data_IF_540851786026
#
_entry.id   IF_540851786026
#
_cell.length_a   1.000
_cell.length_b   1.000
_cell.length_c   1.000
_cell.angle_alpha   90.00
_cell.angle_beta   90.00
_cell.angle_gamma   90.00
#
_symmetry.space_group_name_H-M   'P 1'
#
loop_
_entity.id
_entity.type
_entity.pdbx_description
1 polymer ?
#
# COMPACT_ATOMS: atom_id res chain seq x y z
N UNK A 1 -4.89 15.21 1.49
CA UNK A 1 -3.72 14.70 0.79
C UNK A 1 -3.71 15.07 -0.83
N UNK A 2 -2.98 15.53 -2.20
CA UNK A 2 -3.62 15.38 -3.05
C UNK A 2 -3.68 14.46 -4.13
N UNK A 3 -5.36 14.81 -4.81
CA UNK A 3 -5.95 13.69 -5.25
C UNK A 3 -5.45 13.09 -6.24
N UNK A 4 -4.70 13.89 -7.16
CA UNK A 4 -3.49 12.85 -8.46
C UNK A 4 -2.84 12.29 -7.72
N UNK A 5 -1.69 12.37 -6.22
CA UNK A 5 -1.19 11.50 -6.33
C UNK A 5 -1.92 10.31 -5.42
N UNK A 6 -2.78 10.30 -4.67
CA UNK A 6 -3.99 9.08 -4.09
C UNK A 6 -4.32 8.18 -5.45
N UNK A 7 -4.47 8.31 -6.28
CA UNK A 7 -4.85 7.80 -8.04
C UNK A 7 -3.96 7.27 -8.50
N UNK A 8 -2.64 7.83 -8.80
CA UNK A 8 -1.56 7.05 -8.91
C UNK A 8 -1.00 5.86 -7.82
N UNK A 9 -1.01 6.22 -6.32
CA UNK A 9 -1.12 5.60 -5.29
C UNK A 9 -1.66 4.28 -5.48
N UNK A 10 -3.09 4.21 -5.68
CA UNK A 10 -4.02 2.95 -6.17
C UNK A 10 -3.46 2.11 -7.11
N UNK A 11 -3.26 3.13 -8.56
CA UNK A 11 -2.78 2.64 -9.84
C UNK A 11 -1.78 1.93 -9.21
N UNK A 12 -0.49 2.27 -8.79
CA UNK A 12 0.43 1.55 -8.80
C UNK A 12 0.35 0.70 -7.49
N UNK A 13 -0.09 0.72 -7.07
CA UNK A 13 -0.75 -0.66 -5.54
C UNK A 13 -0.89 -1.75 -6.53
N UNK A 14 -2.38 -1.30 -7.47
CA UNK A 14 -2.75 -2.69 -8.44
C UNK A 14 -1.65 -3.16 -9.86
N UNK A 15 -0.91 -1.82 -10.43
CA UNK A 15 0.06 -2.44 -11.11
C UNK A 15 0.91 -3.69 -9.94
N UNK A 16 1.56 -3.32 -9.09
CA UNK A 16 2.41 -4.52 -8.74
C UNK A 16 1.61 -5.34 -8.28
N UNK A 17 0.41 -5.60 -7.96
CA UNK A 17 -0.54 -6.82 -7.32
C UNK A 17 -0.76 -7.61 -8.88
N UNK A 18 -1.09 -7.36 -9.79
CA UNK A 18 -1.17 -7.31 -11.10
C UNK A 18 0.45 -8.53 -11.92
N UNK A 19 1.05 -7.98 -11.27
CA UNK A 19 2.80 -8.30 -11.50
C UNK A 19 2.81 -9.36 -10.66
N UNK A 20 2.63 -9.28 -9.35
CA UNK A 20 2.56 -11.12 -8.88
C UNK A 20 3.51 -10.72 -7.49
N UNK A 21 3.09 -9.09 -7.36
CA UNK A 21 3.74 -8.83 -5.75
C UNK A 21 2.77 -8.21 -4.65
N UNK A 22 3.17 -9.33 -3.58
CA UNK A 22 1.96 -9.48 -2.71
C UNK A 22 2.36 -8.34 -1.39
N UNK A 23 1.33 -7.94 -1.14
CA UNK A 23 1.48 -6.72 -0.30
C UNK A 23 0.72 -7.30 1.48
N UNK A 24 1.81 -7.62 2.22
CA UNK A 24 1.33 -7.47 3.77
C UNK A 24 0.98 -6.48 4.78
N UNK A 25 0.77 -6.62 5.43
CA UNK A 25 0.95 -5.57 6.62
C UNK A 25 0.58 -6.09 8.14
N UNK A 26 1.33 -5.71 9.00
CA UNK A 26 0.90 -6.16 10.61
C UNK A 26 1.64 -5.19 11.54
N UNK A 27 0.95 -4.64 12.79
CA UNK A 27 1.98 -3.73 13.46
C UNK A 27 1.45 -4.21 14.97
N UNK A 28 1.93 -3.45 16.01
CA UNK A 28 1.22 -3.89 17.48
C UNK A 28 -0.34 -4.10 18.09
N UNK A 29 -0.64 -3.53 17.11
CA UNK A 29 -2.27 -3.71 16.88
C UNK A 29 -2.87 -4.61 16.45
N UNK A 30 -2.52 -4.78 15.50
CA UNK A 30 -3.00 -5.21 14.11
C UNK A 30 -1.96 -6.78 13.94
N UNK A 31 -3.11 -7.88 13.64
CA UNK A 31 -1.92 -8.98 13.38
C UNK A 31 -1.30 -8.93 11.68
N UNK A 32 -0.32 -9.93 11.01
CA UNK A 32 0.03 -9.89 10.20
C UNK A 32 -0.84 -10.53 9.29
N UNK A 33 -1.13 -9.97 8.00
CA UNK A 33 -1.69 -10.50 7.15
C UNK A 33 -1.50 -10.12 5.59
N UNK A 34 -2.17 -10.54 4.82
CA UNK A 34 -1.85 -10.18 3.23
C UNK A 34 -2.41 -8.85 2.71
N UNK A 35 -2.53 -8.10 1.95
CA UNK A 35 -3.71 -6.99 2.06
C UNK A 35 -4.13 -7.35 0.84
N UNK A 36 -5.46 -7.46 1.13
CA UNK A 36 -6.11 -8.08 0.04
C UNK A 36 -7.28 -6.83 -0.54
N UNK A 37 -7.15 -5.76 -0.13
CA UNK A 37 -7.82 -4.63 -0.66
C UNK A 37 -7.09 -3.62 -0.10
N UNK A 38 -7.15 -2.53 -0.87
CA UNK A 38 -6.41 -1.30 -0.42
C UNK A 38 -6.84 0.04 -1.45
N UNK A 39 -7.81 0.92 -0.36
CA UNK A 39 -8.79 2.51 -1.08
C UNK A 39 -7.85 3.61 -0.08
N UNK A 40 -8.23 4.76 -0.51
CA UNK A 40 -8.06 5.82 0.04
C UNK A 40 -9.31 6.82 0.02
N UNK A 41 -10.00 6.45 0.82
CA UNK A 41 -11.24 7.59 1.40
C UNK A 41 -10.90 8.54 2.62
N UNK A 42 -11.66 10.39 2.07
CA UNK A 42 -11.41 10.96 2.88
C UNK A 42 -10.05 11.50 4.06
N UNK A 43 -8.64 11.25 2.95
CA UNK A 43 -7.26 11.39 3.57
C UNK A 43 -7.24 10.00 4.62
N UNK A 44 -8.12 8.90 4.60
CA UNK A 44 -7.37 7.61 5.22
C UNK A 44 -7.66 6.93 4.54
N UNK A 45 -6.32 5.40 4.85
CA UNK A 45 -5.70 4.32 4.28
C UNK A 45 -7.05 3.45 4.61
N UNK A 46 -7.52 2.72 3.79
CA UNK A 46 -8.49 1.62 4.39
C UNK A 46 -7.28 0.06 3.82
N UNK A 47 -7.23 -1.13 4.57
CA UNK A 47 -7.02 -1.95 4.17
C UNK A 47 -7.59 -3.04 4.21
N UNK A 48 -7.80 -4.07 3.39
CA UNK A 48 -8.42 -5.43 3.80
C UNK A 48 -7.34 -6.25 3.75
N UNK A 49 -7.47 -6.88 5.30
CA UNK A 49 -6.48 -8.01 5.48
C UNK A 49 -7.36 -9.08 4.96
N UNK A 50 -6.40 -10.24 4.54
CA UNK A 50 -6.70 -11.75 4.31
C UNK A 50 -8.21 -12.29 3.81
N UNK A 51 -8.70 -11.17 3.23
CA UNK A 51 -10.10 -11.20 2.33
C UNK A 51 -11.10 -11.10 3.26
N UNK A 52 -10.99 -10.52 4.42
CA UNK A 52 -12.04 -10.34 5.65
C UNK A 52 -12.02 -9.48 6.89
N UNK A 53 -10.81 -8.96 7.10
CA UNK A 53 -10.50 -7.59 7.99
C UNK A 53 -10.39 -6.54 7.60
N UNK A 54 -10.91 -5.33 7.74
CA UNK A 54 -10.79 -3.96 7.34
C UNK A 54 -10.37 -3.40 8.23
N UNK A 55 -9.30 -2.16 7.84
CA UNK A 55 -8.34 -1.69 9.02
C UNK A 55 -8.12 -0.42 8.24
N UNK A 56 -8.55 0.84 9.21
CA UNK A 56 -8.56 2.35 8.90
C UNK A 56 -6.90 2.50 9.60
N UNK A 57 -5.59 2.71 8.73
CA UNK A 57 -4.75 3.15 9.26
C UNK A 57 -4.10 4.09 8.67
N UNK A 58 -3.24 4.67 9.18
CA UNK A 58 -2.30 6.36 9.14
C UNK A 58 -1.32 5.50 7.64
N UNK A 59 -1.11 6.22 6.72
CA UNK A 59 -0.11 6.49 5.62
C UNK A 59 1.45 6.02 6.25
N UNK A 60 1.82 6.83 7.48
CA UNK A 60 2.67 6.73 7.82
C UNK A 60 3.28 5.46 8.34
N UNK A 61 1.70 4.77 9.21
CA UNK A 61 2.03 3.73 9.70
C UNK A 61 2.12 2.64 8.98
N UNK A 62 0.95 2.66 7.72
CA UNK A 62 1.57 2.11 6.41
C UNK A 62 2.86 1.67 5.89
N UNK A 63 3.60 2.59 6.08
CA UNK A 63 5.32 2.99 5.42
C UNK A 63 5.85 1.89 6.28
N UNK A 64 5.89 2.07 7.53
CA UNK A 64 6.41 1.68 8.77
C UNK A 64 6.17 -0.08 8.70
N UNK A 65 5.11 -0.14 8.62
CA UNK A 65 5.19 -1.79 8.70
C UNK A 65 4.41 -2.48 7.25
N UNK A 66 4.56 -2.06 6.77
CA UNK A 66 3.87 -2.97 5.21
C UNK A 66 5.14 -3.55 4.54
N UNK A 67 4.89 -4.87 3.94
CA UNK A 67 5.98 -5.32 3.53
C UNK A 67 5.54 -6.41 1.99
N UNK A 68 6.60 -6.07 1.08
CA UNK A 68 6.36 -6.41 -0.23
C UNK A 68 7.27 -7.63 -0.59
N UNK A 69 6.78 -9.12 -1.02
CA UNK A 69 6.98 -9.92 -1.61
C UNK A 69 6.69 -9.83 -3.34
N UNK A 70 6.96 -11.24 -3.48
CA UNK A 70 7.26 -11.47 -4.97
C UNK A 70 7.74 -10.27 -6.30
N UNK A 71 8.79 -9.42 -5.66
CA UNK A 71 9.49 -8.56 -6.28
C UNK A 71 10.86 -8.95 -7.04
N UNK A 72 10.08 -9.16 -8.36
CA UNK A 72 11.21 -9.32 -9.41
C UNK A 72 11.63 -7.98 -9.92
N UNK A 73 12.68 -8.67 -10.98
CA UNK A 73 12.96 -7.58 -11.96
C UNK A 73 12.95 -6.54 -12.83
N UNK A 74 11.38 -7.23 -13.20
CA UNK A 74 10.15 -6.27 -13.54
C UNK A 74 9.27 -5.40 -12.94
N UNK A 75 9.27 -5.71 -11.52
CA UNK A 75 8.50 -5.06 -11.04
C UNK A 75 9.22 -3.86 -10.12
N UNK A 76 10.69 -4.11 -10.01
CA UNK A 76 11.65 -2.90 -9.35
C UNK A 76 11.85 -1.64 -9.66
N UNK A 77 10.98 -1.20 -10.56
CA UNK A 77 10.88 0.21 -10.98
C UNK A 77 9.42 0.59 -10.78
N UNK A 78 8.32 -0.35 -10.85
CA UNK A 78 6.83 -0.21 -10.32
C UNK A 78 6.69 0.48 -9.01
N UNK A 79 7.71 -0.44 -7.82
CA UNK A 79 8.15 -0.42 -6.54
C UNK A 79 8.72 0.57 -6.21
N UNK A 80 9.92 1.58 -6.77
CA UNK A 80 10.57 2.16 -6.62
C UNK A 80 9.31 3.83 -6.71
N UNK A 81 8.44 3.64 -7.83
CA UNK A 81 7.32 4.30 -8.48
C UNK A 81 6.50 4.59 -7.59
N UNK A 82 6.21 3.41 -6.66
CA UNK A 82 4.87 3.47 -5.94
C UNK A 82 5.83 3.90 -4.09
N UNK A 83 6.77 3.81 -3.83
CA UNK A 83 7.49 3.90 -2.27
C UNK A 83 7.33 5.30 -2.27
N UNK A 84 8.16 5.93 -3.70
CA UNK A 84 8.11 7.51 -4.20
C UNK A 84 6.34 8.27 -3.71
N UNK A 85 5.92 7.69 -4.44
CA UNK A 85 4.24 7.84 -4.07
C UNK A 85 4.02 8.42 -2.64
N UNK A 86 4.03 7.16 -1.93
CA UNK A 86 3.91 7.52 -0.48
C UNK A 86 4.82 8.46 0.49
N UNK A 87 5.63 8.49 -0.12
CA UNK A 87 6.66 9.55 0.59
C UNK A 87 6.25 11.01 0.21
N UNK A 88 5.77 10.98 -0.72
CA UNK A 88 5.21 12.37 -1.27
C UNK A 88 3.76 12.75 -0.96
N UNK A 89 3.02 12.00 -0.34
CA UNK A 89 2.19 11.47 0.06
C UNK A 89 1.88 12.02 1.73
N UNK A 90 3.29 11.49 2.27
CA UNK A 90 3.14 11.79 3.77
C UNK A 90 3.90 13.01 3.78
N UNK A 91 4.61 13.49 2.73
CA UNK A 91 5.37 14.99 3.37
C UNK A 91 4.98 15.94 2.39
N UNK A 92 3.21 16.12 1.78
CA UNK A 92 2.76 17.21 0.99
C UNK A 92 1.44 17.47 1.72
#
# INVERSE_FOLDING_TARGET
MNDILKIKFLEEYNNLVDNGVIFYYGSESISYGEVTCLDIKDDLLYIELNGFETYEIDLDDFEENHSKEGVNYHSWALVREFDNIINKLIKG
#
